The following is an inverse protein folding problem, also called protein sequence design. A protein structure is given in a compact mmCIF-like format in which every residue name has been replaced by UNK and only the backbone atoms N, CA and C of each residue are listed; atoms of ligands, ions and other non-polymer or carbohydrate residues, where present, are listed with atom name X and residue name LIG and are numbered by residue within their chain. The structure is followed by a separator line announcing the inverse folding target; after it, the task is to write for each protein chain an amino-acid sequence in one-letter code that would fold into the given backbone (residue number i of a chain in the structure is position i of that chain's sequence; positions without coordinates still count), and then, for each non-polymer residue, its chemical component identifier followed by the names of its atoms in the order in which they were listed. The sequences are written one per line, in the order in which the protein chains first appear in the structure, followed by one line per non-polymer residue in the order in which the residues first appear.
data_IF_786689790692
#
_entry.id   IF_786689790692
#
_cell.length_a   1.000
_cell.length_b   1.000
_cell.length_c   1.000
_cell.angle_alpha   90.00
_cell.angle_beta   90.00
_cell.angle_gamma   90.00
#
_symmetry.space_group_name_H-M   'P 1'
#
loop_
_entity.id
_entity.type
_entity.pdbx_description
1 polymer ?
#
# COMPACT_ATOMS: atom_id res chain seq x y z
N UNK A 1 5.77 -28.91 -6.61
CA UNK A 1 6.11 -27.48 -6.52
C UNK A 1 7.50 -28.28 -6.23
N UNK A 2 9.04 -27.22 -7.05
CA UNK A 2 10.31 -27.53 -6.67
C UNK A 2 9.99 -26.24 -5.35
N UNK A 3 10.50 -26.42 -4.22
CA UNK A 3 11.03 -25.91 -3.34
C UNK A 3 11.37 -24.18 -3.13
N UNK A 4 11.12 -23.90 -4.61
CA UNK A 4 11.65 -22.72 -5.47
C UNK A 4 10.91 -21.85 -5.49
N UNK A 5 9.07 -22.29 -6.02
CA UNK A 5 8.44 -21.81 -6.94
C UNK A 5 7.00 -21.09 -5.73
N UNK A 6 7.09 -19.92 -5.72
CA UNK A 6 5.80 -19.17 -5.48
C UNK A 6 5.01 -18.52 -6.27
N UNK A 7 3.75 -18.00 -5.77
CA UNK A 7 2.90 -17.06 -6.59
C UNK A 7 2.72 -15.78 -5.80
N UNK A 8 2.68 -14.89 -6.87
CA UNK A 8 2.12 -13.58 -6.19
C UNK A 8 1.83 -12.85 -7.35
N UNK A 9 0.26 -12.53 -7.21
CA UNK A 9 -0.76 -11.91 -8.15
C UNK A 9 -1.90 -11.27 -7.24
N UNK A 10 -1.90 -10.14 -8.13
CA UNK A 10 -3.21 -9.21 -6.95
C UNK A 10 -4.07 -10.12 -6.53
N UNK A 11 -4.63 -11.38 -6.69
CA UNK A 11 -5.60 -12.41 -6.46
C UNK A 11 -4.98 -13.58 -5.18
N UNK A 12 -3.71 -14.15 -5.22
CA UNK A 12 -3.18 -15.25 -4.79
C UNK A 12 -1.52 -14.92 -4.54
N UNK A 13 -1.49 -15.82 -3.13
CA UNK A 13 -0.22 -15.84 -2.70
C UNK A 13 -0.37 -16.97 -2.22
N UNK A 14 1.11 -17.81 -2.77
CA UNK A 14 0.99 -19.07 -1.98
C UNK A 14 2.96 -19.11 -1.96
N UNK A 15 2.86 -20.13 -1.34
CA UNK A 15 4.58 -20.76 -1.14
C UNK A 15 5.25 -19.27 -0.04
N UNK A 16 6.44 -19.92 0.01
CA UNK A 16 7.50 -19.20 0.68
C UNK A 16 7.99 -18.37 0.19
N UNK A 17 7.31 -16.86 0.17
CA UNK A 17 8.62 -15.71 -0.68
C UNK A 17 9.28 -15.01 -0.24
N UNK A 18 10.11 -15.40 -1.67
CA UNK A 18 11.50 -15.01 -1.28
C UNK A 18 11.16 -13.41 -2.20
N UNK A 19 11.66 -12.61 -1.26
CA UNK A 19 10.91 -10.82 -1.57
C UNK A 19 12.34 -10.03 -2.49
N UNK A 20 13.26 -10.99 -2.46
CA UNK A 20 14.63 -10.36 -3.11
C UNK A 20 14.00 -10.99 -4.60
N UNK A 21 14.01 -12.20 -4.83
CA UNK A 21 13.50 -12.99 -6.24
C UNK A 21 12.32 -11.69 -6.60
N UNK A 22 11.36 -11.79 -5.89
CA UNK A 22 10.18 -10.94 -6.54
C UNK A 22 10.26 -9.61 -6.77
N UNK A 23 11.50 -8.85 -6.18
CA UNK A 23 11.75 -7.24 -6.70
C UNK A 23 12.04 -7.59 -8.18
N UNK A 24 13.03 -8.61 -8.48
CA UNK A 24 13.65 -9.09 -10.00
C UNK A 24 12.55 -9.41 -11.03
N UNK A 25 11.70 -10.22 -10.63
CA UNK A 25 10.60 -10.90 -11.39
C UNK A 25 9.80 -9.32 -11.68
N UNK A 26 9.64 -8.32 -10.70
CA UNK A 26 8.47 -7.54 -11.08
C UNK A 26 8.96 -6.09 -11.47
N UNK A 27 10.84 -6.05 -11.69
CA UNK A 27 11.27 -5.01 -12.16
C UNK A 27 11.27 -3.50 -11.27
N UNK A 28 11.40 -3.80 -9.80
CA UNK A 28 10.85 -2.83 -9.06
C UNK A 28 12.17 -2.37 -8.19
N UNK A 29 12.58 -1.54 -7.43
CA UNK A 29 14.08 -1.21 -6.76
C UNK A 29 13.51 -1.68 -5.60
N UNK A 30 14.81 -1.50 -5.12
CA UNK A 30 14.95 -2.65 -3.21
C UNK A 30 14.70 -0.64 -2.47
N UNK A 31 14.38 -0.41 -1.54
CA UNK A 31 13.99 0.63 -0.91
C UNK A 31 15.65 0.85 -0.41
N UNK A 32 16.45 1.59 -0.96
CA UNK A 32 18.06 1.67 -0.56
C UNK A 32 18.48 2.34 0.83
N UNK A 33 19.35 2.05 1.60
CA UNK A 33 19.56 2.48 3.02
C UNK A 33 19.96 4.00 2.29
N UNK A 34 19.99 4.77 1.49
CA UNK A 34 20.22 6.03 1.07
C UNK A 34 18.67 6.64 0.77
N UNK A 35 17.83 5.63 0.45
CA UNK A 35 16.25 6.37 0.10
C UNK A 35 15.94 6.27 1.80
N UNK A 36 16.02 5.56 2.61
CA UNK A 36 15.87 5.47 4.32
C UNK A 36 16.42 6.24 5.08
N UNK A 37 17.33 7.25 4.29
CA UNK A 37 17.88 8.19 4.77
C UNK A 37 17.47 9.42 4.57
N UNK A 38 17.01 9.62 3.32
CA UNK A 38 16.85 10.62 2.41
C UNK A 38 15.02 10.93 3.34
N UNK A 39 14.40 9.57 3.02
CA UNK A 39 12.95 9.85 3.90
C UNK A 39 13.22 10.36 5.67
N UNK A 40 13.88 9.69 6.37
CA UNK A 40 14.37 9.89 7.62
C UNK A 40 14.52 11.81 8.00
N UNK A 41 15.45 12.51 7.05
CA UNK A 41 15.68 13.60 6.86
C UNK A 41 14.46 14.17 6.51
N UNK A 42 13.71 13.95 5.28
CA UNK A 42 12.80 14.86 5.01
C UNK A 42 11.56 14.71 6.30
N UNK A 43 11.28 13.52 6.73
CA UNK A 43 9.96 13.26 7.71
C UNK A 43 10.27 13.58 8.93
N UNK A 44 11.49 13.74 9.80
CA UNK A 44 11.81 14.03 10.67
C UNK A 44 11.78 12.85 11.35
N UNK A 45 11.78 11.71 11.11
CA UNK A 45 11.36 10.37 11.99
C UNK A 45 11.76 8.86 11.03
N UNK A 46 12.15 7.83 11.77
CA UNK A 46 12.40 6.68 10.98
C UNK A 46 11.48 5.69 11.66
N UNK A 47 10.16 5.53 10.47
CA UNK A 47 9.24 4.98 10.53
C UNK A 47 9.57 3.61 10.79
N UNK A 48 8.96 2.60 11.48
CA UNK A 48 9.21 1.22 11.78
C UNK A 48 9.01 0.60 10.91
N UNK A 49 7.94 0.64 9.79
CA UNK A 49 7.47 -0.26 8.70
C UNK A 49 8.53 -0.41 7.53
N UNK A 50 9.91 1.03 7.67
CA UNK A 50 10.57 1.36 6.49
C UNK A 50 11.96 0.67 7.91
N UNK A 51 12.21 1.21 8.45
CA UNK A 51 13.34 0.38 9.07
C UNK A 51 13.06 -0.85 9.27
N UNK A 52 12.09 -1.43 9.49
CA UNK A 52 12.21 -3.20 9.91
C UNK A 52 11.57 -3.97 8.48
N UNK A 53 11.71 -3.35 6.74
CA UNK A 53 12.10 -3.73 5.39
C UNK A 53 10.52 -4.13 5.47
N UNK A 54 8.97 -3.55 6.20
CA UNK A 54 7.91 -4.07 5.92
C UNK A 54 7.09 -3.58 4.93
N UNK A 55 7.67 -2.11 4.58
CA UNK A 55 8.21 -1.66 2.77
C UNK A 55 9.00 -1.44 2.16
N UNK A 56 9.76 -2.85 1.44
CA UNK A 56 10.60 -2.93 1.03
C UNK A 56 11.04 -2.83 -0.20
N UNK A 57 10.30 -2.37 -1.33
CA UNK A 57 10.36 -2.28 -2.34
C UNK A 57 9.45 -0.67 -3.15
N UNK A 58 10.13 -0.37 -3.92
CA UNK A 58 9.53 0.96 -4.88
C UNK A 58 9.62 1.17 -6.52
N UNK A 59 8.62 2.28 -6.92
CA UNK A 59 8.89 2.71 -7.94
C UNK A 59 9.27 4.12 -7.71
N UNK A 60 10.49 4.74 -8.70
CA UNK A 60 10.42 6.28 -8.12
C UNK A 60 10.32 6.97 -7.27
N UNK A 61 10.32 6.37 -6.45
CA UNK A 61 10.21 7.08 -4.93
C UNK A 61 11.33 8.26 -4.95
N UNK A 62 12.46 8.00 -4.92
CA UNK A 62 13.22 8.57 -5.47
C UNK A 62 13.00 10.43 -6.06
N UNK A 63 12.67 9.73 -7.10
CA UNK A 63 11.79 11.07 -8.09
C UNK A 63 10.97 11.87 -7.19
N UNK A 64 10.22 11.16 -6.01
CA UNK A 64 9.00 12.17 -5.42
C UNK A 64 10.18 13.35 -4.09
N UNK A 65 10.61 12.13 -3.84
CA UNK A 65 11.56 12.81 -2.70
C UNK A 65 12.38 13.70 -3.64
N UNK A 66 12.92 13.80 -4.48
CA UNK A 66 13.67 14.88 -5.27
C UNK A 66 13.11 16.02 -5.82
N UNK A 67 11.63 15.84 -6.00
CA UNK A 67 10.73 16.64 -6.69
C UNK A 67 10.22 17.73 -4.94
N UNK A 68 9.85 17.10 -3.81
CA UNK A 68 9.28 17.05 -2.83
C UNK A 68 10.59 18.60 -1.79
N UNK A 69 11.71 18.25 -2.53
CA UNK A 69 13.21 19.06 -1.74
C UNK A 69 13.00 20.58 -2.38
N UNK A 70 12.27 20.03 -3.64
CA UNK A 70 12.67 21.14 -4.72
C UNK A 70 10.79 22.50 -4.68
N UNK A 71 10.07 21.96 -3.79
CA UNK A 71 9.17 22.60 -3.51
C UNK A 71 8.08 22.33 -4.48
N UNK A 72 8.06 20.65 -5.31
CA UNK A 72 6.85 19.88 -6.29
C UNK A 72 5.59 19.60 -5.75
N UNK A 73 4.75 19.75 -5.63
CA UNK A 73 3.38 19.26 -5.18
C UNK A 73 3.27 17.75 -5.68
N UNK A 74 2.82 16.68 -4.97
CA UNK A 74 2.16 15.58 -5.60
C UNK A 74 1.45 15.30 -4.37
N UNK A 75 0.50 13.88 -4.79
CA UNK A 75 -0.37 13.37 -3.72
C UNK A 75 -0.71 12.01 -3.23
N UNK A 76 -1.20 11.28 -2.40
CA UNK A 76 -1.43 9.75 -2.33
C UNK A 76 -2.04 8.84 -2.98
N UNK A 77 -2.50 8.33 -3.26
CA UNK A 77 -3.29 7.51 -3.90
C UNK A 77 -3.14 5.77 -3.23
N UNK A 78 -4.42 5.13 -2.48
CA UNK A 78 -4.22 3.88 -2.26
C UNK A 78 -6.05 3.23 -2.00
N UNK A 79 -5.93 2.10 -2.16
CA UNK A 79 -7.44 1.72 -1.90
C UNK A 79 -7.84 0.31 -1.54
N UNK A 80 -8.58 0.13 -1.49
CA UNK A 80 -9.73 -1.05 -1.09
C UNK A 80 -10.42 -2.07 -1.81
N UNK A 81 -10.62 -3.01 -1.91
CA UNK A 81 -11.37 -3.65 -3.11
C UNK A 81 -12.32 -4.47 -1.76
N UNK A 82 -13.63 -4.09 -1.55
CA UNK A 82 -14.43 -4.10 -0.26
C UNK A 82 -15.40 -5.57 -0.99
N UNK A 83 -14.35 -6.71 0.19
CA UNK A 83 -15.31 -8.42 -0.17
C UNK A 83 -15.26 -8.76 0.95
N UNK A 84 -15.52 -7.81 2.05
CA UNK A 84 -16.04 -7.64 3.32
C UNK A 84 -15.73 -7.37 4.50
N UNK A 85 -15.05 -7.45 5.69
CA UNK A 85 -14.68 -7.14 6.88
C UNK A 85 -13.42 -7.10 6.82
N UNK A 86 -12.89 -5.66 7.67
CA UNK A 86 -11.62 -5.59 7.24
C UNK A 86 -10.54 -6.61 8.30
N UNK A 87 -9.34 -6.75 8.07
CA UNK A 87 -8.91 -7.06 9.28
C UNK A 87 -6.93 -6.60 9.24
N UNK A 88 -6.27 -6.95 10.31
CA UNK A 88 -4.90 -6.49 10.45
C UNK A 88 -4.41 -6.15 9.65
N UNK A 89 -4.07 -7.53 8.43
CA UNK A 89 -4.06 -7.05 7.12
C UNK A 89 -3.75 -5.80 6.15
N UNK A 90 -5.29 -5.36 6.26
CA UNK A 90 -5.93 -4.27 5.45
C UNK A 90 -4.92 -3.05 5.72
N UNK A 91 -4.89 -3.07 7.14
CA UNK A 91 -4.74 -1.83 7.94
C UNK A 91 -3.15 -1.04 7.49
N UNK A 92 -2.11 -2.53 7.32
CA UNK A 92 -0.51 -2.09 6.88
C UNK A 92 -0.58 -1.04 6.16
N UNK A 93 -0.96 -0.99 4.69
CA UNK A 93 -0.81 0.35 3.95
C UNK A 93 -1.63 1.42 4.58
N UNK A 94 -2.89 1.38 5.28
CA UNK A 94 -3.40 2.55 5.59
C UNK A 94 -2.61 3.36 6.40
N UNK A 95 -1.94 2.39 7.67
CA UNK A 95 -1.31 3.40 8.73
C UNK A 95 -0.28 3.51 7.81
N UNK A 96 0.65 3.26 7.21
CA UNK A 96 1.45 3.95 5.96
C UNK A 96 1.04 4.52 5.45
N UNK A 97 0.02 5.16 4.95
CA UNK A 97 -0.31 6.42 4.12
C UNK A 97 -0.83 7.21 5.20
N UNK A 98 -1.12 7.08 6.44
CA UNK A 98 -1.78 8.02 7.06
C UNK A 98 -0.24 8.76 7.38
N UNK A 99 0.87 8.22 7.86
CA UNK A 99 2.00 8.71 8.41
C UNK A 99 3.02 9.64 7.19
N UNK A 100 2.35 8.95 6.16
CA UNK A 100 2.82 9.63 4.82
C UNK A 100 2.40 10.90 4.88
N UNK A 101 1.30 10.82 4.63
CA UNK A 101 -0.17 12.32 4.21
C UNK A 101 0.56 13.53 5.30
N UNK A 102 0.23 13.00 6.94
CA UNK A 102 0.55 13.34 7.96
C UNK A 102 2.65 14.31 8.00
N UNK A 103 3.32 13.52 7.38
CA UNK A 103 4.32 14.21 6.94
C UNK A 103 4.85 14.89 6.18
N UNK A 104 4.05 14.61 4.69
CA UNK A 104 4.02 15.10 3.66
C UNK A 104 3.05 16.43 3.45
N UNK A 105 2.48 16.65 4.00
CA UNK A 105 1.35 17.25 3.85
C UNK A 105 0.74 17.40 2.81
N UNK A 106 0.16 16.20 2.03
CA UNK A 106 0.03 16.01 0.99
C UNK A 106 -1.80 15.26 0.73
N UNK A 107 -2.56 15.74 -0.01
CA UNK A 107 -3.71 15.26 -0.65
C UNK A 107 -3.61 13.71 -0.84
N UNK A 108 -4.84 12.90 0.06
CA UNK A 108 -5.04 11.55 -0.11
C UNK A 108 -6.36 11.58 -0.96
N UNK A 109 -5.94 10.63 -1.91
CA UNK A 109 -7.31 9.67 -2.18
C UNK A 109 -7.27 8.36 -2.41
N UNK A 110 -8.76 7.75 -1.83
CA UNK A 110 -8.92 5.96 -1.37
C UNK A 110 -9.93 5.91 -2.23
N UNK A 111 -9.50 4.94 -3.02
CA UNK A 111 -10.66 4.09 -3.68
C UNK A 111 -11.12 3.11 -3.36
N UNK A 112 -12.59 2.85 -2.86
CA UNK A 112 -13.06 1.80 -2.57
C UNK A 112 -14.04 1.33 -4.27
N UNK A 113 -13.33 -0.20 -4.39
CA UNK A 113 -13.66 -0.76 -5.43
C UNK A 113 -14.57 -2.05 -5.15
N UNK A 114 -15.79 -1.40 -4.93
CA UNK A 114 -16.90 -2.05 -5.32
C UNK A 114 -17.60 -2.86 -6.31
N UNK A 115 -17.27 -2.41 -7.41
CA UNK A 115 -17.63 -2.70 -8.59
C UNK A 115 -16.98 -3.89 -9.07
N UNK A 116 -15.01 -3.89 -8.84
CA UNK A 116 -14.33 -4.64 -9.05
C UNK A 116 -14.76 -6.39 -8.24
N UNK A 117 -15.39 -6.07 -6.91
CA UNK A 117 -15.80 -6.99 -6.21
C UNK A 117 -17.27 -7.82 -6.60
N UNK A 118 -17.86 -6.84 -6.99
CA UNK A 118 -19.01 -7.28 -7.41
C UNK A 118 -18.82 -7.89 -9.20
N UNK A 119 -18.05 -8.06 -9.97
CA UNK A 119 -17.51 -8.52 -11.28
C UNK A 119 -17.05 -9.74 -11.20
N UNK A 120 -16.14 -9.56 -9.86
CA UNK A 120 -14.94 -10.51 -9.78
C UNK A 120 -15.26 -11.91 -8.78
N UNK A 121 -16.42 -11.43 -7.75
CA UNK A 121 -17.36 -12.67 -7.08
C UNK A 121 -18.48 -12.88 -6.84
N UNK A 122 -18.66 -14.01 -7.80
CA UNK A 122 -20.33 -14.23 -8.26
C UNK A 122 -21.12 -14.27 -7.11
N UNK A 123 -20.55 -14.62 -5.89
CA UNK A 123 -21.96 -15.12 -4.78
C UNK A 123 -22.20 -13.59 -3.73
N UNK A 124 -21.23 -12.59 -4.35
CA UNK A 124 -21.50 -10.95 -3.85
C UNK A 124 -22.55 -10.44 -4.97
N UNK A 125 -23.59 -9.82 -4.50
CA UNK A 125 -24.24 -8.85 -5.35
C UNK A 125 -23.61 -7.47 -4.93
N UNK A 126 -24.57 -6.61 -6.04
CA UNK A 126 -23.98 -5.03 -6.00
C UNK A 126 -24.39 -4.31 -4.92
N UNK A 127 -25.51 -4.72 -4.59
CA UNK A 127 -25.88 -4.59 -2.84
C UNK A 127 -24.95 -5.12 -1.56
N UNK A 128 -24.38 -6.02 -1.74
CA UNK A 128 -23.51 -6.49 -0.54
C UNK A 128 -22.48 -5.61 -0.55
N UNK A 129 -21.89 -5.78 -1.98
CA UNK A 129 -20.34 -4.91 -2.60
C UNK A 129 -20.56 -3.09 -1.98
N UNK A 130 -21.88 -2.71 -1.99
CA UNK A 130 -21.81 -1.79 -1.83
C UNK A 130 -21.94 -1.11 0.00
N UNK A 131 -22.88 -2.27 0.78
CA UNK A 131 -22.71 -2.40 1.93
C UNK A 131 -21.35 -2.12 2.55
N UNK A 132 -20.57 -3.36 2.03
CA UNK A 132 -18.61 -3.77 2.26
C UNK A 132 -18.10 -2.11 2.31
N UNK A 133 -18.32 -1.92 1.09
CA UNK A 133 -17.86 -0.10 1.01
C UNK A 133 -17.93 0.87 2.00
N UNK A 134 -19.16 0.98 2.21
CA UNK A 134 -20.03 1.70 3.48
C UNK A 134 -18.80 1.40 4.58
N UNK A 135 -19.00 0.22 5.18
CA UNK A 135 -18.37 -0.40 6.49
C UNK A 135 -17.03 -0.28 6.24
N UNK A 136 -16.11 -0.57 5.63
CA UNK A 136 -14.54 -0.06 5.18
C UNK A 136 -14.26 1.00 4.97
N UNK A 137 -15.15 1.92 4.43
CA UNK A 137 -15.16 3.34 4.64
C UNK A 137 -14.73 3.83 5.89
N UNK A 138 -15.99 3.30 6.65
CA UNK A 138 -16.08 4.08 8.38
C UNK A 138 -14.39 3.16 8.79
N UNK A 139 -14.08 2.08 8.57
CA UNK A 139 -13.16 1.79 8.91
C UNK A 139 -11.59 2.44 8.62
N UNK A 140 -11.74 3.16 7.69
CA UNK A 140 -10.75 3.76 6.75
C UNK A 140 -10.67 4.95 7.94
N UNK A 141 -11.80 5.97 7.91
CA UNK A 141 -12.16 7.02 8.76
C UNK A 141 -11.56 7.00 9.88
N UNK A 142 -11.68 5.81 10.67
CA UNK A 142 -11.09 5.41 12.07
C UNK A 142 -9.46 5.62 12.05
N UNK A 143 -8.96 5.73 11.31
CA UNK A 143 -7.64 5.80 11.42
C UNK A 143 -7.17 7.30 11.19
N UNK A 144 -8.21 8.31 11.45
CA UNK A 144 -7.97 9.43 11.45
C UNK A 144 -7.45 10.46 10.39
N UNK A 145 -7.29 9.85 9.17
CA UNK A 145 -6.93 10.79 7.55
C UNK A 145 -7.44 12.29 7.75
#
# INVERSE_FOLDING_TARGET
MSSDEFVVTPWNVEGDIDYEKLIKQFGTQKISPEILSKMKQITGEDHFMLRRGIFFSHRDLNLILDNFEKGEKFFLYTGRGPSGNTHIGHLVPWVFAKWLQEKFDVNIYFQLTDDEKFYTKSDLTLEDTNNFALENALDFIALGF
#
